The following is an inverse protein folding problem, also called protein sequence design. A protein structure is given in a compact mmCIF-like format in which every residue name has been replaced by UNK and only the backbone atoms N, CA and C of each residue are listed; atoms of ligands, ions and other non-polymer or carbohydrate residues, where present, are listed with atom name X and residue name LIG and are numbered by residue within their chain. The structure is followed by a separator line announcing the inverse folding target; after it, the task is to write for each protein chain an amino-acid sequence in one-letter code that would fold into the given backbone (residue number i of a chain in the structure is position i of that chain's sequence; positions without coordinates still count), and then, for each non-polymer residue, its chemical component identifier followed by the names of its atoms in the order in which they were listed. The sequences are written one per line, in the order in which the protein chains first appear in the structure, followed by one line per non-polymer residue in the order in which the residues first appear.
data_IF_143551751541
#
_entry.id   IF_143551751541
#
_cell.length_a   1.000
_cell.length_b   1.000
_cell.length_c   1.000
_cell.angle_alpha   90.00
_cell.angle_beta   90.00
_cell.angle_gamma   90.00
#
_symmetry.space_group_name_H-M   'P 1'
#
loop_
_entity.id
_entity.type
_entity.pdbx_description
1 polymer ?
#
# COMPACT_ATOMS: atom_id res chain seq x y z
N UNK A 1 15.17 -2.30 -3.82
CA UNK A 1 15.04 -3.24 -2.75
C UNK A 1 14.90 -2.45 -1.48
N UNK A 2 15.22 -1.09 -1.08
CA UNK A 2 14.52 -0.98 0.06
C UNK A 2 13.04 -0.25 -0.15
N UNK A 3 12.56 -0.23 -1.47
CA UNK A 3 11.47 0.17 -1.73
C UNK A 3 10.32 -0.41 -1.27
N UNK A 4 10.76 -1.92 -1.40
CA UNK A 4 9.71 -2.85 -1.00
C UNK A 4 9.56 -3.52 0.69
N UNK A 5 10.34 -3.19 1.03
CA UNK A 5 10.17 -3.25 2.92
C UNK A 5 9.55 -1.97 3.07
N UNK A 6 9.95 -0.57 2.44
CA UNK A 6 8.87 0.45 2.92
C UNK A 6 7.31 0.35 2.38
N UNK A 7 6.98 -0.05 1.79
CA UNK A 7 5.92 -0.21 1.11
C UNK A 7 4.96 -1.27 2.03
N UNK A 8 5.95 -2.14 2.10
CA UNK A 8 5.16 -3.22 3.27
C UNK A 8 4.91 -2.84 4.42
N UNK A 9 5.91 -2.11 5.24
CA UNK A 9 5.69 -1.45 6.59
C UNK A 9 4.27 -0.53 6.35
N UNK A 10 4.22 0.16 5.33
CA UNK A 10 3.11 1.55 5.16
C UNK A 10 1.92 0.40 5.22
N UNK A 11 1.81 -0.73 4.26
CA UNK A 11 0.60 -1.53 4.27
C UNK A 11 -0.14 -2.20 5.30
N UNK A 12 0.85 -2.58 6.44
CA UNK A 12 0.49 -2.98 7.55
C UNK A 12 0.23 -2.43 8.73
N UNK A 13 0.44 -1.02 8.66
CA UNK A 13 0.23 0.17 9.34
C UNK A 13 -1.22 0.72 8.73
N UNK A 14 -1.62 0.80 7.64
CA UNK A 14 -2.55 1.00 7.25
C UNK A 14 -4.03 0.06 7.37
N UNK A 15 -3.40 -1.63 7.38
CA UNK A 15 -4.29 -2.26 7.78
C UNK A 15 -4.41 -2.88 9.64
N UNK A 16 -3.55 -2.21 10.10
CA UNK A 16 -3.56 -2.08 11.87
C UNK A 16 -4.52 -0.83 12.13
N UNK A 17 -4.74 0.14 11.11
CA UNK A 17 -5.51 1.77 11.03
C UNK A 17 -6.78 0.83 10.98
N UNK A 18 -7.28 0.25 10.10
CA UNK A 18 -8.61 -0.40 9.72
C UNK A 18 -9.07 -1.19 10.83
N UNK A 19 -8.45 -2.16 11.31
CA UNK A 19 -8.85 -2.38 12.44
C UNK A 19 -9.40 -1.81 13.66
N UNK A 20 -8.76 -0.65 14.14
CA UNK A 20 -9.09 -0.07 14.93
C UNK A 20 -9.90 1.10 14.40
N UNK A 21 -10.42 1.31 13.25
CA UNK A 21 -11.62 2.27 12.72
C UNK A 21 -12.92 0.93 13.05
N UNK A 22 -12.45 -0.18 12.43
CA UNK A 22 -13.51 -1.61 13.12
C UNK A 22 -13.83 -1.75 14.30
N UNK A 23 -13.05 -1.35 15.46
CA UNK A 23 -13.44 -1.50 16.83
C UNK A 23 -14.06 0.03 17.02
N UNK A 24 -14.95 0.88 16.29
CA UNK A 24 -15.69 1.95 16.62
C UNK A 24 -16.45 2.20 15.65
N UNK A 25 -17.57 1.19 15.67
CA UNK A 25 -18.26 1.10 14.73
C UNK A 25 -19.58 2.46 14.78
N UNK A 26 -20.05 2.65 15.94
CA UNK A 26 -21.09 3.55 16.44
C UNK A 26 -20.06 5.29 16.24
N UNK A 27 -19.02 5.27 15.19
CA UNK A 27 -18.44 6.74 15.09
C UNK A 27 -18.67 7.45 13.90
N UNK A 28 -19.58 8.49 13.76
CA UNK A 28 -19.88 9.73 12.89
C UNK A 28 -19.65 9.27 11.20
N UNK A 29 -18.20 9.33 11.63
CA UNK A 29 -17.33 9.04 10.11
C UNK A 29 -16.81 7.45 10.17
N UNK A 30 -16.85 6.99 10.30
CA UNK A 30 -16.43 5.30 10.20
C UNK A 30 -16.64 4.94 8.97
N UNK A 31 -17.38 5.22 8.20
CA UNK A 31 -17.22 4.50 6.85
C UNK A 31 -16.50 5.81 6.28
N UNK A 32 -16.33 6.87 6.38
CA UNK A 32 -15.89 7.30 5.36
C UNK A 32 -13.99 7.01 6.10
N UNK A 33 -13.76 7.10 7.27
CA UNK A 33 -12.73 6.56 7.45
C UNK A 33 -12.27 5.64 7.28
N UNK A 34 -12.89 4.42 7.14
CA UNK A 34 -12.45 2.77 7.06
C UNK A 34 -12.15 3.02 5.16
N UNK A 35 -13.04 3.15 4.53
CA UNK A 35 -12.95 3.56 2.93
C UNK A 35 -11.20 4.21 2.52
N UNK A 36 -11.16 5.47 3.51
CA UNK A 36 -9.83 6.13 2.99
C UNK A 36 -8.66 5.16 3.16
N UNK A 37 -8.81 4.84 4.63
CA UNK A 37 -7.69 3.71 4.60
C UNK A 37 -7.71 2.84 3.78
N UNK A 38 -8.43 1.77 3.21
CA UNK A 38 -8.49 0.87 2.89
C UNK A 38 -8.07 1.28 1.01
N UNK A 39 -8.60 2.44 0.41
CA UNK A 39 -8.13 3.24 -0.28
C UNK A 39 -6.77 3.32 -0.66
N UNK A 40 -6.01 4.20 0.50
CA UNK A 40 -4.71 3.96 0.72
C UNK A 40 -3.78 2.80 0.81
N UNK A 41 -4.45 1.57 1.13
CA UNK A 41 -3.43 0.29 1.20
C UNK A 41 -3.79 -0.17 0.14
N UNK A 42 -4.97 -0.06 -0.83
CA UNK A 42 -4.64 -0.66 -2.50
C UNK A 42 -3.67 0.49 -3.40
N UNK A 43 -3.67 1.73 -2.90
CA UNK A 43 -3.02 2.92 -3.82
C UNK A 43 -1.25 2.56 -3.63
N UNK A 44 -1.14 1.84 -2.24
CA UNK A 44 0.45 1.59 -2.01
C UNK A 44 0.67 0.47 -2.59
N UNK A 45 0.13 -0.75 -2.46
CA UNK A 45 0.19 -2.07 -2.74
C UNK A 45 0.25 -2.25 -4.47
N UNK A 46 -0.56 -1.07 -5.35
CA UNK A 46 -0.36 -1.12 -6.52
C UNK A 46 1.19 -0.33 -7.14
N UNK A 47 1.22 0.69 -6.32
CA UNK A 47 2.65 1.30 -6.43
C UNK A 47 3.60 0.59 -6.31
N UNK A 48 3.52 -0.58 -5.46
CA UNK A 48 5.18 -1.44 -5.02
C UNK A 48 4.63 -2.06 -6.34
N UNK A 49 4.21 -2.77 -6.38
CA UNK A 49 3.67 -3.45 -7.96
C UNK A 49 4.28 -3.09 -9.38
N UNK A 50 3.87 -1.37 -9.54
CA UNK A 50 4.48 -0.68 -10.58
C UNK A 50 6.05 -0.17 -10.44
N UNK A 51 6.31 0.41 -9.20
CA UNK A 51 7.72 0.15 -8.89
C UNK A 51 8.60 -1.33 -9.05
N UNK A 52 8.12 -2.00 -8.69
CA UNK A 52 8.68 -3.73 -9.22
C UNK A 52 8.94 -3.38 -10.46
N UNK A 53 8.05 -3.31 -11.42
CA UNK A 53 7.70 -3.70 -12.57
C UNK A 53 8.78 -3.16 -13.77
N UNK A 54 9.00 -1.53 -13.01
CA UNK A 54 9.83 -0.56 -13.72
C UNK A 54 11.27 -1.12 -13.08
N UNK A 55 11.55 -1.17 -12.08
CA UNK A 55 12.69 -1.98 -12.06
C UNK A 55 13.38 -3.08 -12.76
N UNK A 56 11.98 -4.10 -13.00
CA UNK A 56 12.57 -5.57 -13.87
C UNK A 56 12.96 -4.59 -14.81
N UNK A 57 12.14 -3.87 -15.80
CA UNK A 57 12.21 -3.32 -17.50
C UNK A 57 13.39 -2.91 -17.56
N UNK A 58 14.21 -2.09 -16.56
CA UNK A 58 15.32 -1.37 -16.20
C UNK A 58 16.83 -2.19 -16.68
N UNK A 59 16.47 -3.37 -15.68
CA UNK A 59 17.87 -4.72 -15.44
C UNK A 59 17.60 -5.37 -16.74
N UNK A 60 16.51 -5.71 -17.01
CA UNK A 60 15.94 -6.38 -18.61
C UNK A 60 16.77 -5.30 -19.99
N UNK A 61 16.45 -4.60 -20.05
CA UNK A 61 17.24 -3.14 -20.81
C UNK A 61 18.57 -2.91 -20.74
N UNK A 62 18.98 -3.50 -19.62
CA UNK A 62 20.77 -3.04 -18.89
C UNK A 62 21.48 -4.46 -19.39
N UNK A 63 20.71 -5.43 -19.49
CA UNK A 63 21.63 -6.96 -19.37
C UNK A 63 21.24 -7.05 -21.06
N UNK A 64 20.58 -6.29 -22.47
CA UNK A 64 20.69 -6.68 -23.51
C UNK A 64 21.36 -5.81 -24.19
N UNK A 65 21.83 -5.09 -23.71
CA UNK A 65 22.86 -3.57 -24.45
C UNK A 65 24.71 -3.61 -23.62
#
# INVERSE_FOLDING_TARGET
MHHQSLAAIIANDLNSLAHRIEALPAHPNYTAALNAVQEAEAAVKSAAVDLHQSEMRERFARADA
#
